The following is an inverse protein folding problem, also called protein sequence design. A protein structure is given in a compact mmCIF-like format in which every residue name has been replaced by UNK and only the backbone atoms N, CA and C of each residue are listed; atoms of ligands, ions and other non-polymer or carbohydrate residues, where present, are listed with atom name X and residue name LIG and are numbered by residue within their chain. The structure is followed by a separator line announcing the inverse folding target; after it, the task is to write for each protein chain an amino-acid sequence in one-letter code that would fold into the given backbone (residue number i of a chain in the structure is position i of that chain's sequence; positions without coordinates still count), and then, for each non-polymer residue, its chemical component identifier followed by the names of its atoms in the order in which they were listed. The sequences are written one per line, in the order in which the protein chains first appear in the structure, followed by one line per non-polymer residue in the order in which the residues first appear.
data_IF_636864561233
#
_entry.id   IF_636864561233
#
_cell.length_a   1.000
_cell.length_b   1.000
_cell.length_c   1.000
_cell.angle_alpha   90.00
_cell.angle_beta   90.00
_cell.angle_gamma   90.00
#
_symmetry.space_group_name_H-M   'P 1'
#
loop_
_entity.id
_entity.type
_entity.pdbx_description
1 polymer ?
#
# COMPACT_ATOMS: atom_id res chain seq x y z
N UNK A 1 16.36 15.11 20.36
CA UNK A 1 15.89 15.49 19.09
C UNK A 1 15.66 14.60 18.44
N UNK A 2 14.64 14.30 17.76
CA UNK A 2 14.60 12.80 16.91
C UNK A 2 14.85 13.54 15.67
N UNK A 3 15.70 13.49 15.17
CA UNK A 3 16.43 13.76 13.96
C UNK A 3 15.32 12.84 13.10
N UNK A 4 14.67 13.33 12.08
CA UNK A 4 14.15 12.42 10.96
C UNK A 4 14.83 11.74 10.38
N UNK A 5 15.02 10.80 10.68
CA UNK A 5 16.04 9.71 9.64
C UNK A 5 15.32 9.41 8.46
N UNK A 6 15.81 10.29 7.54
CA UNK A 6 15.55 10.06 6.12
C UNK A 6 15.61 8.63 5.76
N UNK A 7 14.63 8.05 4.87
CA UNK A 7 14.44 6.65 5.29
C UNK A 7 15.63 5.97 4.17
N UNK A 8 16.30 5.20 4.82
CA UNK A 8 17.58 4.84 4.20
C UNK A 8 17.70 4.44 2.61
N UNK A 9 18.71 5.41 1.76
CA UNK A 9 18.57 5.73 0.03
C UNK A 9 18.71 4.00 -0.41
N UNK A 10 18.90 3.00 0.32
CA UNK A 10 18.73 1.61 -0.16
C UNK A 10 17.69 1.14 -1.04
N UNK A 11 16.80 1.75 -1.52
CA UNK A 11 15.52 1.36 -2.02
C UNK A 11 15.90 0.84 -3.68
N UNK A 12 15.73 -0.64 -2.98
CA UNK A 12 16.13 -1.47 -3.88
C UNK A 12 14.65 -2.40 -4.22
N UNK A 13 13.80 -1.30 -5.12
CA UNK A 13 12.67 -2.05 -5.49
C UNK A 13 12.18 -2.83 -7.13
N UNK A 14 12.11 -4.53 -6.53
CA UNK A 14 12.10 -5.17 -7.91
C UNK A 14 10.25 -4.59 -8.41
N UNK A 15 10.33 -5.05 -9.48
CA UNK A 15 9.10 -4.72 -10.66
C UNK A 15 8.49 -5.73 -10.33
N UNK A 16 7.10 -5.21 -9.88
CA UNK A 16 6.14 -6.15 -9.39
C UNK A 16 5.93 -6.87 -7.71
N UNK A 17 6.85 -5.92 -7.12
CA UNK A 17 6.61 -5.99 -5.59
C UNK A 17 5.52 -5.15 -5.02
N UNK A 18 5.69 -4.84 -3.50
CA UNK A 18 4.76 -3.54 -3.43
C UNK A 18 5.39 -3.00 -2.92
N UNK A 19 5.47 -1.58 -3.08
CA UNK A 19 5.82 -0.11 -2.83
C UNK A 19 5.58 -0.21 -1.49
N UNK A 20 6.65 -0.27 0.00
CA UNK A 20 6.59 0.15 1.60
C UNK A 20 5.61 1.05 1.73
N UNK A 21 4.81 1.28 2.53
CA UNK A 21 4.53 2.31 2.79
C UNK A 21 4.69 3.84 3.38
N UNK A 22 6.31 3.09 3.81
CA UNK A 22 6.52 3.97 4.55
C UNK A 22 7.93 4.79 3.24
N UNK A 23 8.29 4.43 2.38
CA UNK A 23 9.02 4.48 1.30
C UNK A 23 7.50 5.92 0.21
N UNK A 24 6.25 5.53 0.46
CA UNK A 24 5.35 5.91 -0.40
C UNK A 24 4.82 7.26 0.19
N UNK A 25 4.65 7.11 1.71
CA UNK A 25 5.06 8.01 2.61
C UNK A 25 5.88 9.29 2.84
N UNK A 26 7.84 8.99 2.54
CA UNK A 26 8.31 9.80 2.25
C UNK A 26 8.23 10.46 0.60
N UNK A 27 8.12 9.93 -0.41
CA UNK A 27 7.97 10.50 -1.34
C UNK A 27 6.79 11.25 -1.22
N UNK A 28 5.40 11.16 -0.89
CA UNK A 28 4.25 12.45 -0.88
C UNK A 28 5.25 13.63 0.23
N UNK A 29 6.32 13.47 1.49
CA UNK A 29 6.67 14.14 2.09
C UNK A 29 7.95 15.16 1.52
N UNK A 30 8.36 14.45 0.53
CA UNK A 30 9.67 15.05 -0.12
C UNK A 30 9.07 15.87 -1.40
N UNK A 31 8.23 15.82 -1.65
CA UNK A 31 6.98 16.53 -2.95
C UNK A 31 6.55 17.73 -2.41
N UNK A 32 5.80 17.18 -1.18
CA UNK A 32 4.99 18.25 -0.56
C UNK A 32 5.22 19.54 0.06
N UNK A 33 6.47 18.83 1.02
CA UNK A 33 7.08 19.54 1.79
C UNK A 33 7.95 20.22 1.41
N UNK A 34 9.36 19.21 0.93
CA UNK A 34 10.37 19.63 0.05
C UNK A 34 10.33 20.18 -1.19
N UNK A 35 9.29 20.39 -1.44
CA UNK A 35 9.13 20.89 -3.08
C UNK A 35 10.05 20.23 -4.00
N UNK A 36 10.46 18.93 -3.88
CA UNK A 36 11.36 18.38 -5.07
C UNK A 36 10.52 17.89 -6.18
N UNK A 37 11.31 17.97 -7.05
CA UNK A 37 10.74 17.32 -8.57
C UNK A 37 10.35 15.94 -8.47
N UNK A 38 9.24 15.56 -9.59
CA UNK A 38 9.15 14.33 -9.51
C UNK A 38 10.33 13.42 -10.71
N UNK A 39 10.87 14.20 -11.00
CA UNK A 39 12.29 13.82 -11.90
C UNK A 39 13.48 13.45 -10.83
N UNK A 40 14.23 14.38 -10.05
CA UNK A 40 14.25 13.95 -8.60
C UNK A 40 14.31 12.48 -8.13
N UNK A 41 12.55 12.65 -7.32
CA UNK A 41 12.24 11.49 -6.74
C UNK A 41 12.20 10.21 -7.51
N UNK A 42 11.95 10.19 -9.06
CA UNK A 42 12.55 9.26 -10.32
C UNK A 42 13.75 8.66 -9.99
N UNK A 43 14.87 9.11 -9.64
CA UNK A 43 16.10 9.36 -9.81
C UNK A 43 16.64 8.43 -8.44
N UNK A 44 16.13 9.05 -7.57
CA UNK A 44 15.74 8.65 -6.03
C UNK A 44 15.82 7.27 -6.01
N UNK A 45 14.30 6.86 -6.19
CA UNK A 45 14.16 5.80 -6.07
C UNK A 45 13.69 4.67 -7.16
N UNK A 46 14.31 5.19 -8.29
CA UNK A 46 14.32 4.18 -9.62
C UNK A 46 12.99 3.85 -9.35
N UNK A 47 12.03 4.68 -9.43
CA UNK A 47 10.77 4.13 -10.00
C UNK A 47 9.92 5.01 -11.05
N UNK A 48 9.33 4.29 -11.91
CA UNK A 48 8.71 4.74 -13.31
C UNK A 48 7.56 6.12 -12.91
N UNK A 49 7.86 6.78 -13.55
CA UNK A 49 6.65 7.96 -13.44
C UNK A 49 5.78 8.19 -12.81
N UNK A 50 4.80 6.79 -13.74
CA UNK A 50 3.89 6.70 -13.65
C UNK A 50 3.18 5.75 -12.16
N UNK A 51 4.52 5.37 -11.59
CA UNK A 51 4.22 5.01 -10.00
C UNK A 51 4.34 6.23 -9.36
N UNK A 52 5.55 7.15 -9.38
CA UNK A 52 5.44 8.00 -8.43
C UNK A 52 4.13 9.25 -8.35
N UNK A 53 3.72 9.27 -10.06
CA UNK A 53 2.29 10.17 -9.74
C UNK A 53 1.41 9.30 -8.96
N UNK A 54 1.26 8.21 -9.47
CA UNK A 54 -0.07 7.00 -8.89
C UNK A 54 0.04 7.47 -7.03
N UNK A 55 1.60 7.55 -6.14
CA UNK A 55 1.78 7.60 -4.93
C UNK A 55 1.32 9.00 -4.80
N UNK A 56 1.79 10.09 -5.39
CA UNK A 56 1.28 11.48 -5.21
C UNK A 56 -0.28 11.95 -5.29
N UNK A 57 -0.68 11.41 -6.29
CA UNK A 57 -2.18 11.09 -6.47
C UNK A 57 -3.34 10.64 -5.88
N UNK A 58 -2.67 9.74 -4.80
CA UNK A 58 -3.46 8.83 -4.00
C UNK A 58 -4.43 9.09 -2.73
N UNK A 59 -5.29 10.47 -2.88
CA UNK A 59 -5.26 11.00 -1.29
C UNK A 59 -6.26 10.12 -0.24
N UNK A 60 -5.97 8.69 -0.25
CA UNK A 60 -6.08 8.72 0.95
C UNK A 60 -4.97 7.90 2.10
N UNK A 61 -4.72 7.72 2.89
CA UNK A 61 -4.22 7.73 4.15
C UNK A 61 -3.96 6.02 3.94
N UNK A 62 -2.85 5.74 3.37
CA UNK A 62 -2.67 4.11 2.89
C UNK A 62 -2.80 2.95 4.18
N UNK A 63 -3.54 3.47 5.41
CA UNK A 63 -3.73 2.93 6.40
C UNK A 63 -5.51 2.90 6.55
N UNK A 64 -6.03 3.56 5.55
CA UNK A 64 -7.39 3.34 5.53
C UNK A 64 -7.41 1.57 5.16
N UNK A 65 -7.37 0.66 5.69
CA UNK A 65 -7.46 -0.26 5.13
C UNK A 65 -8.94 -0.22 4.18
N UNK A 66 -9.09 -0.62 3.23
CA UNK A 66 -10.55 -0.62 2.37
C UNK A 66 -11.41 -1.68 3.55
N UNK A 67 -12.59 -1.42 3.53
CA UNK A 67 -13.86 -1.81 4.25
C UNK A 67 -13.81 -2.80 3.61
N UNK A 68 -13.36 -3.95 3.78
CA UNK A 68 -13.61 -5.28 2.63
C UNK A 68 -15.06 -5.85 3.27
N UNK A 69 -16.25 -5.03 2.73
CA UNK A 69 -17.34 -5.32 2.33
C UNK A 69 -17.20 -5.72 1.06
N UNK A 70 -17.16 -6.95 0.86
CA UNK A 70 -17.50 -8.15 0.28
C UNK A 70 -17.16 -9.62 0.94
N UNK A 71 -18.63 -9.53 1.81
CA UNK A 71 -17.95 -11.19 2.05
C UNK A 71 -18.83 -12.42 1.32
N UNK A 72 -18.12 -13.11 0.51
CA UNK A 72 -18.58 -14.28 -0.22
C UNK A 72 -18.18 -15.02 0.88
N UNK A 73 -18.53 -14.90 2.46
CA UNK A 73 -18.51 -15.87 3.07
C UNK A 73 -20.39 -16.62 3.78
N UNK A 74 -19.95 -17.69 3.47
CA UNK A 74 -21.30 -18.25 3.75
C UNK A 74 -21.15 -18.25 5.39
N UNK A 75 -22.74 -17.46 5.72
CA UNK A 75 -23.36 -17.28 7.16
C UNK A 75 -22.95 -18.12 8.15
N UNK A 76 -22.20 -18.35 8.96
CA UNK A 76 -22.38 -19.12 10.18
C UNK A 76 -23.59 -20.46 10.00
N UNK A 77 -24.57 -19.86 9.75
CA UNK A 77 -25.89 -20.97 9.63
C UNK A 77 -25.73 -21.84 8.15
N UNK A 78 -25.13 -21.13 7.05
CA UNK A 78 -25.43 -22.06 5.85
C UNK A 78 -23.78 -23.02 6.39
N UNK A 79 -22.89 -22.65 7.29
CA UNK A 79 -21.92 -23.71 7.41
C UNK A 79 -22.15 -25.10 8.44
N UNK A 80 -23.28 -24.59 9.05
CA UNK A 80 -24.12 -25.32 9.93
C UNK A 80 -24.82 -26.48 9.22
N UNK A 81 -25.56 -25.99 8.16
CA UNK A 81 -26.32 -26.51 7.34
C UNK A 81 -25.64 -27.70 6.35
N UNK A 82 -24.19 -27.31 5.73
CA UNK A 82 -22.97 -27.94 4.68
C UNK A 82 -22.92 -29.09 6.05
N UNK A 83 -21.65 -28.60 7.28
CA UNK A 83 -21.58 -29.64 7.99
C UNK A 83 -22.94 -30.76 8.31
N UNK A 84 -24.13 -29.99 8.88
CA UNK A 84 -25.49 -31.67 8.69
C UNK A 84 -25.63 -32.29 7.47
N UNK A 85 -24.69 -31.63 6.70
CA UNK A 85 -25.51 -32.61 4.89
C UNK A 85 -24.90 -33.69 4.88
N UNK A 86 -23.23 -33.38 5.31
CA UNK A 86 -22.31 -34.61 4.99
C UNK A 86 -22.13 -35.47 6.25
N UNK A 87 -22.58 -35.05 6.93
CA UNK A 87 -22.50 -36.11 8.53
C UNK A 87 -23.92 -36.75 8.41
N UNK A 88 -24.83 -36.84 7.39
CA UNK A 88 -25.60 -37.99 7.71
C UNK A 88 -25.42 -38.96 6.04
N UNK A 89 -24.44 -38.77 5.47
CA UNK A 89 -23.97 -39.97 4.07
C UNK A 89 -23.25 -40.91 4.88
#
# INVERSE_FOLDING_TARGET
MKIPTTPPLDFDHEKGYEIPTKHREAIRQLYSFAKIPIERLIEHYKLKHTTIVKILNYDKPEHARPNKGFSDHLTNDEVDKVIKHVSKG
#
